data_IF_443017835164
#
_entry.id   IF_443017835164
#
_cell.length_a   1.000
_cell.length_b   1.000
_cell.length_c   1.000
_cell.angle_alpha   90.00
_cell.angle_beta   90.00
_cell.angle_gamma   90.00
#
_symmetry.space_group_name_H-M   'P 1'
#
loop_
_entity.id
_entity.type
_entity.pdbx_description
1 polymer ?
#
# COMPACT_ATOMS: atom_id res chain seq x y z
N UNK A 1 -13.45 -9.44 -23.31
CA UNK A 1 -13.65 -9.29 -21.71
C UNK A 1 -14.14 -9.90 -20.72
N UNK A 2 -15.81 -9.89 -21.20
CA UNK A 2 -16.47 -10.81 -20.35
C UNK A 2 -16.49 -12.51 -20.29
N UNK A 3 -15.95 -12.61 -21.31
CA UNK A 3 -16.19 -14.26 -21.92
C UNK A 3 -15.08 -14.43 -21.21
N UNK A 4 -13.74 -13.96 -21.23
CA UNK A 4 -12.12 -14.39 -20.41
C UNK A 4 -13.18 -14.16 -18.90
N UNK A 5 -13.58 -13.18 -18.13
CA UNK A 5 -13.73 -13.42 -16.83
C UNK A 5 -14.46 -14.03 -16.74
N UNK A 6 -15.61 -14.93 -17.50
CA UNK A 6 -16.77 -16.12 -17.55
C UNK A 6 -16.09 -17.24 -17.18
N UNK A 7 -14.82 -17.17 -18.25
CA UNK A 7 -14.39 -18.45 -17.96
C UNK A 7 -13.15 -18.95 -17.18
N UNK A 8 -12.86 -17.98 -16.15
CA UNK A 8 -11.78 -17.88 -15.15
C UNK A 8 -13.23 -17.70 -14.09
N UNK A 9 -14.12 -16.92 -13.71
CA UNK A 9 -15.00 -17.35 -13.17
C UNK A 9 -15.58 -18.97 -13.11
N UNK A 10 -15.51 -19.23 -14.02
CA UNK A 10 -16.07 -20.84 -13.75
C UNK A 10 -14.87 -21.89 -13.62
N UNK A 11 -13.42 -21.13 -13.90
CA UNK A 11 -12.33 -22.01 -13.54
C UNK A 11 -12.16 -22.01 -12.10
N UNK A 12 -12.36 -20.74 -11.46
CA UNK A 12 -11.80 -20.36 -10.34
C UNK A 12 -13.48 -20.66 -9.15
N UNK A 13 -14.34 -21.46 -9.37
CA UNK A 13 -15.47 -21.07 -8.60
C UNK A 13 -16.05 -19.79 -7.89
N UNK A 14 -15.79 -18.76 -8.44
CA UNK A 14 -15.84 -17.76 -7.32
C UNK A 14 -15.91 -16.63 -8.69
N UNK A 15 -16.24 -15.07 -8.40
CA UNK A 15 -16.73 -14.13 -9.15
C UNK A 15 -15.52 -13.32 -9.13
N UNK A 16 -14.40 -12.99 -9.96
CA UNK A 16 -13.37 -11.92 -9.66
C UNK A 16 -14.08 -10.61 -9.96
N UNK A 17 -13.62 -9.76 -8.63
CA UNK A 17 -14.29 -8.38 -8.60
C UNK A 17 -13.10 -7.34 -9.63
N UNK A 18 -13.75 -6.37 -10.86
CA UNK A 18 -12.43 -5.97 -11.60
C UNK A 18 -12.50 -4.79 -10.29
N UNK A 19 -13.68 -4.32 -9.16
CA UNK A 19 -13.31 -3.24 -8.78
C UNK A 19 -12.76 -3.89 -7.29
N UNK A 20 -12.57 -4.54 -6.39
CA UNK A 20 -11.51 -5.25 -5.36
C UNK A 20 -9.89 -4.96 -6.66
N UNK A 21 -9.62 -5.63 -7.74
CA UNK A 21 -8.40 -5.34 -8.33
C UNK A 21 -8.35 -3.98 -8.60
N UNK A 22 -9.00 -3.40 -9.17
CA UNK A 22 -8.71 -1.74 -9.58
C UNK A 22 -8.10 -0.92 -8.08
N UNK A 23 -9.13 -1.36 -6.98
CA UNK A 23 -8.58 -0.59 -6.00
C UNK A 23 -7.59 -1.02 -5.26
N UNK A 24 -6.98 -2.44 -4.81
CA UNK A 24 -5.71 -3.02 -4.79
C UNK A 24 -4.71 -2.41 -5.73
N UNK A 25 -4.86 -2.32 -6.87
CA UNK A 25 -3.66 -1.55 -7.76
C UNK A 25 -3.64 0.01 -7.96
N UNK A 26 -4.23 0.79 -7.17
CA UNK A 26 -3.91 2.25 -6.89
C UNK A 26 -3.63 2.35 -5.67
N UNK A 27 -3.61 1.00 -4.41
CA UNK A 27 -2.95 1.09 -3.42
C UNK A 27 -1.30 1.25 -3.53
N UNK A 28 -0.92 -0.04 -4.76
CA UNK A 28 0.28 -0.82 -4.92
C UNK A 28 0.87 0.53 -5.51
N UNK A 29 0.28 1.08 -6.62
CA UNK A 29 0.66 1.65 -7.59
C UNK A 29 1.38 3.25 -7.24
N UNK A 30 0.00 3.49 -5.85
CA UNK A 30 0.64 4.94 -4.78
C UNK A 30 2.01 4.53 -3.76
N UNK A 31 2.57 3.01 -3.47
CA UNK A 31 3.81 2.34 -2.76
C UNK A 31 4.40 2.79 -4.12
N UNK A 32 4.39 2.22 -4.67
CA UNK A 32 5.98 2.43 -6.02
C UNK A 32 5.88 3.60 -6.59
N UNK A 33 4.70 4.76 -6.43
CA UNK A 33 5.04 5.84 -6.72
C UNK A 33 6.39 6.19 -5.64
N UNK A 34 5.73 6.16 -4.58
CA UNK A 34 5.56 7.23 -3.36
C UNK A 34 7.33 6.70 -2.69
N UNK A 35 7.46 4.97 -2.74
CA UNK A 35 8.60 4.88 -2.59
C UNK A 35 10.18 4.70 -3.29
N UNK A 36 9.88 4.38 -4.58
CA UNK A 36 10.37 3.75 -5.58
C UNK A 36 10.70 4.87 -6.89
N UNK A 37 10.06 5.67 -6.45
CA UNK A 37 10.09 6.82 -7.68
C UNK A 37 10.47 8.35 -7.18
N UNK A 38 11.25 8.96 -7.85
CA UNK A 38 11.55 9.87 -7.83
C UNK A 38 10.95 11.28 -8.27
N UNK A 39 9.99 11.42 -8.54
CA UNK A 39 8.90 12.29 -9.45
C UNK A 39 8.48 12.57 -8.58
N UNK A 40 7.82 12.46 -6.91
CA UNK A 40 7.04 12.88 -5.65
C UNK A 40 7.78 14.08 -5.26
N UNK A 41 9.77 13.73 -4.95
CA UNK A 41 10.34 14.99 -4.66
C UNK A 41 11.41 15.78 -5.64
N UNK A 42 10.63 15.51 -7.13
CA UNK A 42 11.15 16.87 -8.30
C UNK A 42 11.58 17.79 -8.04
N UNK A 43 10.91 18.64 -6.89
CA UNK A 43 11.41 19.87 -6.57
C UNK A 43 12.45 19.77 -5.65
N UNK A 44 12.65 18.94 -4.72
CA UNK A 44 14.17 18.99 -4.15
C UNK A 44 15.48 19.11 -4.44
N UNK A 45 16.03 19.73 -3.76
CA UNK A 45 17.60 20.33 -4.09
C UNK A 45 18.86 18.58 -4.12
N UNK A 46 17.86 18.00 -3.24
CA UNK A 46 18.39 16.43 -3.35
C UNK A 46 17.35 15.36 -3.54
N UNK A 47 17.40 15.20 -4.35
CA UNK A 47 16.20 14.57 -4.87
C UNK A 47 16.13 12.83 -4.04
N UNK A 48 17.44 12.46 -4.20
CA UNK A 48 17.96 10.91 -3.87
C UNK A 48 17.89 10.63 -2.38
N UNK A 49 18.16 11.93 -1.35
CA UNK A 49 18.33 12.12 -0.15
C UNK A 49 17.23 12.11 0.31
N UNK A 50 16.12 12.95 -0.42
CA UNK A 50 14.53 13.14 0.29
C UNK A 50 14.09 11.58 0.13
N UNK A 51 14.16 10.77 -1.21
CA UNK A 51 13.67 9.76 -1.35
C UNK A 51 14.00 8.98 -0.09
N UNK A 52 15.48 8.31 0.00
CA UNK A 52 15.83 7.71 0.86
C UNK A 52 15.37 7.86 2.29
N UNK A 53 15.66 9.33 3.09
CA UNK A 53 15.17 9.42 3.89
C UNK A 53 13.99 9.36 4.28
N UNK A 54 12.86 10.00 3.62
CA UNK A 54 11.45 9.93 3.39
C UNK A 54 11.15 8.01 3.40
N UNK A 55 11.72 7.10 2.87
CA UNK A 55 11.66 5.63 3.14
C UNK A 55 11.47 5.59 4.08
N UNK A 56 13.21 5.51 4.88
CA UNK A 56 12.83 4.95 5.96
C UNK A 56 12.20 5.60 7.15
N UNK A 57 11.65 6.80 6.81
CA UNK A 57 10.99 7.02 8.20
C UNK A 57 9.70 6.25 7.95
N UNK A 58 8.95 6.57 6.44
CA UNK A 58 8.05 5.85 6.13
C UNK A 58 7.46 4.56 6.48
N UNK A 59 8.60 3.83 6.50
CA UNK A 59 9.05 2.38 7.02
C UNK A 59 8.75 1.96 8.58
N UNK A 60 9.20 2.88 8.67
CA UNK A 60 9.44 2.68 10.34
C UNK A 60 8.34 3.20 11.40
N UNK A 61 7.59 4.46 10.76
CA UNK A 61 5.91 4.46 10.65
C UNK A 61 5.01 3.45 10.50
N UNK A 62 5.59 2.86 9.47
CA UNK A 62 4.68 1.27 8.57
C UNK A 62 4.34 0.21 9.94
N UNK A 63 6.06 -0.01 10.12
CA UNK A 63 5.99 -0.77 11.09
C UNK A 63 5.34 -0.79 12.38
N UNK A 64 5.54 0.03 13.19
CA UNK A 64 5.27 0.62 14.38
C UNK A 64 3.61 0.77 14.40
N UNK A 65 2.83 1.49 12.94
CA UNK A 65 1.92 1.38 13.46
C UNK A 65 0.90 -0.30 13.08
N UNK A 66 1.48 -0.76 12.04
CA UNK A 66 1.31 -2.00 12.00
C UNK A 66 1.19 -3.16 13.25
N UNK A 67 2.14 -2.95 13.93
CA UNK A 67 2.54 -3.38 15.64
C UNK A 67 0.96 -2.65 16.90
N UNK A 68 1.14 -1.37 16.61
CA UNK A 68 0.15 -0.66 16.64
C UNK A 68 -1.42 -1.19 17.27
N UNK A 69 -1.86 -1.15 15.89
CA UNK A 69 -2.95 -1.61 15.29
C UNK A 69 -3.20 -3.52 15.76
N UNK A 70 -1.90 -4.38 15.55
CA UNK A 70 -2.29 -5.50 16.06
C UNK A 70 -2.61 -5.65 17.38
N UNK A 71 -2.14 -5.00 18.40
CA UNK A 71 -2.36 -4.90 19.53
C UNK A 71 -3.56 -4.61 19.90
N UNK A 72 -3.97 -3.10 19.21
CA UNK A 72 -5.23 -2.72 19.92
C UNK A 72 -6.42 -3.14 19.75
N UNK A 73 -6.62 -3.68 17.91
CA UNK A 73 -7.68 -4.17 17.13
C UNK A 73 -7.48 -5.51 17.09
N UNK A 74 -7.19 -5.89 18.12
CA UNK A 74 -7.67 -7.72 18.48
C UNK A 74 -9.06 -8.48 18.17
N UNK A 75 -10.12 -7.69 18.06
CA UNK A 75 -11.22 -8.36 17.79
C UNK A 75 -12.32 -7.47 17.10
N UNK A 76 -11.98 -6.69 16.35
CA UNK A 76 -13.08 -5.85 15.63
C UNK A 76 -11.71 -5.61 13.66
N UNK A 77 -12.70 -5.76 12.66
CA UNK A 77 -12.44 -5.92 11.45
C UNK A 77 -11.60 -4.07 11.43
N UNK A 78 -10.55 -3.84 10.74
CA UNK A 78 -10.13 -2.19 10.76
C UNK A 78 -10.77 -1.82 9.45
N UNK A 79 -11.14 -2.62 8.70
CA UNK A 79 -11.98 -2.53 7.15
C UNK A 79 -13.36 -2.01 7.34
N UNK A 80 -13.78 -2.25 8.37
CA UNK A 80 -15.26 -1.79 8.77
C UNK A 80 -15.80 -0.61 9.40
N UNK A 81 -14.24 0.43 9.53
CA UNK A 81 -15.03 1.64 9.75
C UNK A 81 -14.50 2.55 9.10
N UNK A 82 -15.14 3.08 8.76
CA UNK A 82 -15.17 3.94 7.61
C UNK A 82 -15.04 5.08 8.06
N UNK A 83 -14.62 5.62 9.32
CA UNK A 83 -13.72 6.67 9.70
C UNK A 83 -12.08 6.29 10.10
N UNK A 84 -11.69 5.26 9.96
CA UNK A 84 -10.68 4.89 10.06
C UNK A 84 -10.02 4.64 8.83
N UNK A 85 -10.43 4.08 7.67
CA UNK A 85 -10.24 3.89 6.38
C UNK A 85 -10.05 5.31 5.48
N UNK A 86 -11.47 6.29 5.68
CA UNK A 86 -11.06 7.49 5.33
C UNK A 86 -10.19 8.47 5.62
N UNK A 87 -10.07 8.39 7.60
CA UNK A 87 -8.66 8.78 7.62
C UNK A 87 -7.51 8.61 7.27
N UNK A 88 -7.15 7.35 7.49
CA UNK A 88 -5.87 6.99 6.72
C UNK A 88 -5.71 6.79 4.95
N UNK A 89 -6.41 7.59 4.22
CA UNK A 89 -6.68 7.74 2.69
C UNK A 89 -6.55 9.11 2.64
N UNK A 90 -7.06 10.33 3.87
CA UNK A 90 -6.30 10.90 3.90
C UNK A 90 -5.52 11.64 4.38
N UNK A 91 -4.84 10.70 5.75
CA UNK A 91 -3.44 11.04 5.85
C UNK A 91 -2.48 10.89 4.69
N UNK A 92 -2.66 9.71 3.63
CA UNK A 92 -1.80 9.47 2.63
C UNK A 92 -1.65 10.49 1.79
N UNK A 93 -3.01 10.91 1.61
CA UNK A 93 -3.16 12.49 0.34
C UNK A 93 -2.35 13.65 1.09
N UNK A 94 -2.63 14.08 2.34
CA UNK A 94 -1.85 15.14 2.95
C UNK A 94 -0.36 14.94 2.54
N UNK A 95 0.13 13.54 2.87
CA UNK A 95 1.66 13.40 3.03
C UNK A 95 2.19 13.61 1.94
N UNK A 96 1.45 12.93 0.94
CA UNK A 96 1.99 12.86 -0.49
C UNK A 96 1.90 14.51 -1.30
N UNK A 97 0.72 15.86 -0.26
CA UNK A 97 0.98 16.71 -0.96
C UNK A 97 2.36 17.91 -0.43
N UNK A 98 2.48 17.43 1.10
CA UNK A 98 3.96 17.61 1.27
C UNK A 98 5.36 17.33 0.62
N UNK A 99 4.98 16.25 0.43
CA UNK A 99 6.10 15.82 0.03
C UNK A 99 6.93 16.56 -1.13
N UNK A 100 6.33 17.06 -2.01
CA UNK A 100 6.96 18.03 -3.17
C UNK A 100 7.75 19.44 -2.36
N UNK A 101 7.46 19.67 -1.55
CA UNK A 101 7.90 20.65 -0.95
C UNK A 101 8.92 20.29 0.82
N UNK A 102 9.73 18.96 0.37
CA UNK A 102 10.40 18.26 1.62
C UNK A 102 11.75 18.45 0.77
N UNK A 103 12.49 19.65 1.23
CA UNK A 103 13.79 19.54 0.82
C UNK A 103 14.92 19.65 2.31
N UNK A 104 15.50 18.09 1.70
CA UNK A 104 16.34 17.84 3.22
C UNK A 104 17.62 18.68 3.91
N UNK A 105 18.14 19.73 2.65
CA UNK A 105 19.42 20.92 3.26
C UNK A 105 18.58 21.92 3.94
N UNK A 106 17.64 21.81 3.80
CA UNK A 106 16.95 23.04 4.47
C UNK A 106 15.96 22.20 6.35
N UNK A 107 16.34 23.00 7.31
CA UNK A 107 15.72 22.65 8.33
C UNK A 107 14.17 22.12 8.83
N UNK A 108 13.56 23.69 7.83
CA UNK A 108 12.29 23.46 7.36
C UNK A 108 11.37 22.16 6.13
N UNK A 109 12.35 22.23 5.36
CA UNK A 109 12.41 20.99 4.29
C UNK A 109 12.51 19.59 5.36
N UNK A 110 13.14 19.70 5.45
CA UNK A 110 13.66 18.04 6.61
C UNK A 110 12.35 17.84 7.65
N UNK A 111 11.99 19.27 8.22
CA UNK A 111 10.40 18.36 9.56
C UNK A 111 9.16 18.53 8.46
N UNK A 112 9.09 19.37 7.06
CA UNK A 112 8.21 18.61 6.32
C UNK A 112 8.58 17.62 5.79
N UNK A 113 9.67 17.07 5.42
CA UNK A 113 9.87 15.48 4.84
C UNK A 113 9.45 14.74 5.85
N UNK A 114 10.23 15.01 6.95
CA UNK A 114 10.08 13.82 8.56
C UNK A 114 8.32 13.75 8.30
N UNK A 115 7.36 14.92 8.59
CA UNK A 115 5.75 15.01 8.63
C UNK A 115 5.24 14.07 7.58
N UNK A 116 5.61 14.63 6.65
CA UNK A 116 4.88 13.82 5.33
C UNK A 116 5.24 12.00 5.38
N UNK A 117 6.56 11.71 5.22
CA UNK A 117 6.86 10.08 5.58
C UNK A 117 5.94 9.41 6.59
N UNK A 118 5.93 10.42 7.77
CA UNK A 118 5.18 9.68 9.39
C UNK A 118 3.63 9.73 8.85
N UNK A 119 3.34 10.44 8.08
CA UNK A 119 1.78 10.76 7.55
C UNK A 119 1.67 9.61 6.27
N UNK A 120 2.55 9.51 5.20
CA UNK A 120 2.11 8.47 4.11
C UNK A 120 2.58 6.92 4.79
N UNK A 121 3.30 6.86 5.84
CA UNK A 121 3.89 5.52 6.53
C UNK A 121 3.09 4.98 7.28
N UNK A 122 2.42 5.73 8.29
CA UNK A 122 1.38 5.11 8.73
C UNK A 122 -0.30 5.38 7.93
N UNK A 123 -0.79 6.42 7.65
CA UNK A 123 -1.56 6.06 6.50
C UNK A 123 -1.66 4.89 5.45
N UNK A 124 -0.33 4.50 4.97
CA UNK A 124 -0.53 3.19 4.10
C UNK A 124 -0.33 2.19 4.72
N UNK A 125 0.01 1.97 6.24
CA UNK A 125 0.10 0.74 6.76
C UNK A 125 -1.56 0.23 7.20
N UNK A 126 -2.36 1.16 7.74
CA UNK A 126 -3.96 1.23 7.78
C UNK A 126 -4.79 0.81 6.54
N UNK A 127 -4.27 1.56 5.36
CA UNK A 127 -5.22 1.05 4.46
C UNK A 127 -4.67 -0.13 3.46
N UNK A 128 -3.73 -0.38 3.65
CA UNK A 128 -2.47 -1.81 3.24
C UNK A 128 -3.20 -3.04 4.40
N UNK A 129 -3.83 -2.86 5.57
CA UNK A 129 -4.54 -4.02 6.20
C UNK A 129 -5.47 -4.01 5.97
N UNK A 130 -6.27 -2.31 5.89
CA UNK A 130 -7.97 -2.71 5.30
C UNK A 130 -7.82 -3.83 4.02
N UNK A 131 -7.09 -3.85 2.74
CA UNK A 131 -6.94 -4.66 1.65
C UNK A 131 -6.63 -6.00 2.02
N UNK A 132 -5.39 -6.51 2.61
CA UNK A 132 -5.50 -7.83 3.18
C UNK A 132 -6.21 -8.53 3.85
N UNK A 133 -6.89 -7.60 4.86
CA UNK A 133 -8.50 -8.01 5.66
C UNK A 133 -9.46 -8.13 4.30
N UNK A 134 -10.09 -7.74 3.56
CA UNK A 134 -10.93 -7.93 2.51
C UNK A 134 -10.59 -9.31 1.48
N UNK A 135 -8.74 -9.20 1.54
CA UNK A 135 -8.99 -10.38 0.50
C UNK A 135 -8.29 -11.84 1.39
N UNK A 136 -8.01 -11.64 2.63
CA UNK A 136 -8.14 -12.79 3.37
C UNK A 136 -9.65 -13.73 3.66
N UNK A 137 -10.54 -12.76 3.37
CA UNK A 137 -11.95 -13.43 3.14
C UNK A 137 -12.12 -13.89 1.57
N UNK A 138 -11.28 -14.02 0.97
CA UNK A 138 -11.67 -14.83 -0.36
C UNK A 138 -11.69 -15.93 -0.86
N UNK A 139 -10.29 -17.04 0.71
CA UNK A 139 -9.97 -18.25 -0.18
C UNK A 139 -8.44 -17.59 -0.99
N UNK A 140 -8.00 -18.53 -0.55
CA UNK A 140 -6.53 -18.61 -0.52
C UNK A 140 -6.29 -18.29 -2.34
N UNK A 141 -6.86 -18.73 -3.00
CA UNK A 141 -6.97 -19.07 -4.61
C UNK A 141 -7.10 -17.80 -5.27
N UNK A 142 -8.68 -17.35 -4.88
CA UNK A 142 -8.90 -16.26 -5.60
C UNK A 142 -7.68 -15.12 -5.10
N UNK A 143 -7.95 -15.02 -3.77
CA UNK A 143 -6.68 -13.93 -2.94
C UNK A 143 -5.22 -13.74 -3.88
N UNK A 144 -4.97 -15.02 -4.02
CA UNK A 144 -3.31 -14.81 -5.22
C UNK A 144 -3.76 -14.15 -6.32
N UNK A 145 -4.78 -14.54 -7.04
CA UNK A 145 -5.06 -14.23 -8.64
C UNK A 145 -5.32 -12.50 -8.74
N UNK A 146 -6.32 -12.19 -7.43
CA UNK A 146 -6.48 -10.58 -7.48
C UNK A 146 -5.65 -9.67 -6.82
N UNK A 147 -4.59 -10.01 -6.04
CA UNK A 147 -3.21 -9.62 -6.00
C UNK A 147 -2.30 -9.56 -6.91
N UNK A 148 -2.32 -11.02 -7.61
CA UNK A 148 -0.81 -10.61 -8.70
C UNK A 148 -1.81 -9.81 -10.13
N UNK A 149 -2.68 -9.73 -9.62
CA UNK A 149 -3.17 -8.93 -10.83
C UNK A 149 -3.49 -7.22 -10.68
N UNK A 150 -3.70 -6.96 -9.25
CA UNK A 150 -3.46 -5.92 -9.46
C UNK A 150 -2.19 -5.25 -8.92
N UNK A 151 -1.37 -6.04 -8.61
CA UNK A 151 0.69 -5.64 -8.72
C UNK A 151 0.87 -5.92 -10.22
N UNK A 152 0.37 -6.34 -10.87
CA UNK A 152 0.54 -6.28 -12.51
C UNK A 152 0.28 -5.01 -13.03
N UNK A 153 -1.46 -5.14 -12.80
CA UNK A 153 -1.84 -3.26 -13.15
C UNK A 153 -0.64 -2.47 -12.24
N UNK A 154 -0.32 -2.35 -11.41
CA UNK A 154 0.03 -1.42 -10.69
C UNK A 154 1.88 -0.80 -11.16
N UNK A 155 2.47 -2.33 -11.57
CA UNK A 155 3.44 -2.16 -11.84
C UNK A 155 3.69 -1.47 -13.42
N UNK A 156 2.73 -1.77 -14.41
CA UNK A 156 2.12 -1.72 -15.82
C UNK A 156 2.32 0.23 -15.81
N UNK A 157 1.15 0.49 -15.07
CA UNK A 157 0.76 1.96 -15.33
C UNK A 157 2.06 2.81 -14.43
N UNK A 158 2.68 2.00 -13.47
CA UNK A 158 3.92 2.97 -12.73
C UNK A 158 4.84 3.15 -13.64
N UNK A 159 4.88 2.49 -14.51
CA UNK A 159 6.14 2.02 -15.63
C UNK A 159 5.69 3.34 -16.49
N UNK A 160 4.50 3.51 -16.94
CA UNK A 160 3.86 4.45 -17.49
C UNK A 160 4.06 5.44 -17.10
N UNK A 161 3.36 5.80 -15.87
CA UNK A 161 3.46 7.52 -14.77
C UNK A 161 5.40 7.82 -15.12
N UNK A 162 6.04 7.03 -14.67
CA UNK A 162 7.69 7.14 -14.51
C UNK A 162 7.81 8.48 -15.39
N UNK A 163 7.44 8.11 -16.95
CA UNK A 163 7.66 8.84 -18.01
C UNK A 163 7.39 9.51 -17.98
N UNK A 164 5.64 10.04 -17.66
CA UNK A 164 4.81 11.14 -17.73
C UNK A 164 5.25 12.89 -16.97
N UNK A 165 4.55 13.54 -17.50
CA UNK A 165 4.38 14.36 -17.23
C UNK A 165 4.37 14.76 -15.28
N UNK A 166 5.26 15.46 -14.29
CA UNK A 166 5.64 15.62 -13.53
C UNK A 166 4.38 16.13 -12.32
N UNK A 167 4.36 16.78 -13.29
CA UNK A 167 2.76 18.02 -12.20
C UNK A 167 1.68 16.52 -12.61
N UNK A 168 0.92 16.07 -13.34
CA UNK A 168 -0.37 15.13 -13.34
C UNK A 168 -0.07 14.26 -12.91
N UNK A 169 1.16 13.78 -12.64
CA UNK A 169 1.73 12.39 -11.84
C UNK A 169 1.55 12.79 -10.82
N UNK A 170 1.84 13.49 -10.03
CA UNK A 170 2.22 14.02 -8.67
C UNK A 170 0.50 14.62 -8.37
N UNK A 171 -0.39 15.09 -8.72
CA UNK A 171 -1.79 15.18 -8.51
C UNK A 171 -2.63 13.88 -8.81
N UNK A 172 -2.10 12.84 -9.53
CA UNK A 172 -2.38 11.94 -9.53
C UNK A 172 -2.23 10.63 -8.30
N UNK A 173 -0.67 11.05 -8.06
CA UNK A 173 -0.82 10.06 -6.55
C UNK A 173 -1.41 11.12 -5.52
N UNK A 174 -1.62 12.05 -5.35
CA UNK A 174 -2.69 12.69 -4.17
C UNK A 174 -3.56 12.11 -4.11
N UNK A 175 -4.52 11.59 -5.28
CA UNK A 175 -5.88 11.04 -5.71
C UNK A 175 -5.93 9.90 -5.42
N UNK A 176 -4.99 8.76 -5.62
CA UNK A 176 -4.83 7.50 -5.63
C UNK A 176 -5.44 7.03 -4.21
N UNK A 177 -4.87 7.39 -3.20
CA UNK A 177 -5.19 6.46 -1.56
C UNK A 177 -6.67 7.27 -1.80
N UNK A 178 -7.14 8.14 -1.69
CA UNK A 178 -8.87 8.49 -1.70
C UNK A 178 -9.64 7.60 -2.26
N UNK A 179 -9.22 7.18 -3.99
CA UNK A 179 -9.58 6.46 -4.69
C UNK A 179 -9.75 4.73 -4.53
N UNK A 180 -8.40 4.04 -3.99
CA UNK A 180 -8.39 2.82 -3.21
C UNK A 180 -9.34 2.61 -2.17
N UNK A 181 -9.32 3.79 -0.90
CA UNK A 181 -10.39 3.67 0.14
C UNK A 181 -11.61 3.95 -0.35
N UNK A 182 -11.76 4.46 -1.32
CA UNK A 182 -13.24 4.35 -2.24
C UNK A 182 -14.04 3.27 -2.47
N UNK A 183 -12.62 2.94 -3.64
CA UNK A 183 -13.03 1.14 -3.97
C UNK A 183 -13.69 -0.05 -2.95
N UNK A 184 -12.04 -0.06 -1.81
CA UNK A 184 -12.52 -0.90 -0.57
C UNK A 184 -13.40 -0.47 -0.59
N UNK A 185 -14.03 0.34 0.10
CA UNK A 185 -16.21 0.84 0.67
C UNK A 185 -16.72 0.43 -0.31
N UNK A 186 -16.35 0.22 -1.46
CA UNK A 186 -17.83 -0.73 -2.43
C UNK A 186 -17.21 -1.86 -2.51
N UNK A 187 -16.35 -2.88 -2.44
CA UNK A 187 -16.20 -3.82 -2.20
C UNK A 187 -16.45 -4.99 -1.33
N UNK A 188 -16.32 -4.14 -0.10
CA UNK A 188 -16.57 -4.61 1.33
C UNK A 188 -18.10 -5.41 1.69
N UNK A 189 -19.06 -4.96 0.82
CA UNK A 189 -20.38 -5.70 1.13
C UNK A 189 -20.60 -6.81 0.29
N UNK A 190 -19.55 -6.75 -0.68
CA UNK A 190 -19.73 -8.15 -2.07
C UNK A 190 -18.88 -9.23 -1.57
N UNK A 191 -18.00 -8.62 -0.57
CA UNK A 191 -16.58 -9.53 -0.20
C UNK A 191 -17.63 -11.13 1.19
N UNK A 192 -17.41 -12.00 0.30
CA UNK A 192 -17.97 -13.39 1.12
C UNK A 192 -17.16 -13.38 2.74
N UNK A 193 -18.18 -13.09 3.72
CA UNK A 193 -17.33 -13.43 4.98
C UNK A 193 -17.16 -14.59 5.59
N UNK A 194 -15.80 -15.57 5.34
CA UNK A 194 -15.64 -16.45 6.05
C UNK A 194 -15.81 -16.72 7.50
N UNK A 195 -16.04 -17.25 8.22
CA UNK A 195 -16.31 -17.46 9.48
C UNK A 195 -15.20 -17.05 9.96
N UNK A 196 -14.90 -16.51 11.12
CA UNK A 196 -13.78 -16.15 11.62
C UNK A 196 -13.08 -17.49 12.35
N UNK A 197 -12.14 -18.29 12.44
CA UNK A 197 -11.44 -19.63 13.06
C UNK A 197 -11.35 -18.89 14.13
N UNK A 198 -11.40 -19.68 15.48
CA UNK A 198 -11.53 -19.68 16.61
C UNK A 198 -9.60 -19.04 16.77
N UNK A 199 -9.15 -18.17 17.61
CA UNK A 199 -7.83 -17.74 16.97
C UNK A 199 -7.13 -18.89 18.04
N UNK A 200 -6.36 -20.04 16.68
CA UNK A 200 -5.61 -20.45 16.99
C UNK A 200 -4.03 -19.82 17.69
N UNK A 201 -3.50 -19.81 18.62
CA UNK A 201 -2.05 -19.03 18.97
C UNK A 201 -1.71 -19.61 17.89
N UNK A 202 -0.48 -18.96 17.26
CA UNK A 202 0.22 -18.37 16.32
C UNK A 202 1.10 -19.80 16.78
N UNK A 203 1.35 -20.70 15.89
CA UNK A 203 2.52 -22.23 15.98
C UNK A 203 3.69 -21.37 15.80
N UNK A 204 4.33 -21.60 16.84
CA UNK A 204 6.22 -21.26 15.84
C UNK A 204 6.44 -21.71 14.81
N UNK A 205 5.98 -22.62 14.21
CA UNK A 205 6.20 -22.19 12.90
C UNK A 205 5.85 -21.17 11.53
N UNK A 206 4.81 -21.23 11.92
CA UNK A 206 4.18 -19.98 11.33
C UNK A 206 4.94 -18.40 11.56
N UNK A 207 5.46 -18.56 13.21
CA UNK A 207 5.87 -16.92 13.68
C UNK A 207 7.66 -17.17 13.01
N UNK A 208 7.77 -18.33 12.63
CA UNK A 208 9.13 -18.30 11.90
C UNK A 208 9.26 -18.04 10.40
N UNK A 209 8.11 -18.65 9.77
CA UNK A 209 8.27 -18.26 8.19
C UNK A 209 7.96 -17.17 8.11
N UNK A 210 6.88 -16.05 8.94
CA UNK A 210 6.45 -14.79 9.04
C UNK A 210 7.85 -13.80 9.19
N UNK A 211 8.67 -14.52 10.13
CA UNK A 211 10.03 -13.54 10.46
C UNK A 211 11.07 -13.83 9.22
N UNK A 212 11.34 -15.29 8.65
CA UNK A 212 11.60 -15.49 7.22
C UNK A 212 11.02 -14.41 5.82
N UNK A 213 10.07 -14.61 6.23
CA UNK A 213 9.73 -13.47 4.88
C UNK A 213 10.04 -12.09 4.98
N UNK A 214 9.59 -11.42 6.52
CA UNK A 214 9.59 -10.33 6.68
C UNK A 214 11.54 -9.92 6.67
N UNK A 215 12.13 -11.17 6.49
CA UNK A 215 13.74 -10.60 6.78
C UNK A 215 14.05 -10.76 5.06
N UNK A 216 13.36 -11.47 4.30
CA UNK A 216 13.92 -11.48 3.08
C UNK A 216 13.41 -10.38 1.99
N UNK A 217 12.29 -9.78 2.95
CA UNK A 217 11.46 -8.54 2.39
C UNK A 217 12.30 -7.24 2.55
N UNK A 218 12.82 -7.30 4.03
CA UNK A 218 14.26 -6.24 4.32
C UNK A 218 15.05 -6.08 3.26
N UNK A 219 16.17 -8.15 3.06
CA UNK A 219 16.87 -7.75 2.50
C UNK A 219 16.70 -7.59 1.04
N UNK A 220 16.03 -7.97 0.30
CA UNK A 220 15.64 -7.39 -1.01
C UNK A 220 15.31 -5.96 -1.14
N UNK A 221 14.76 -5.14 -0.11
CA UNK A 221 14.85 -3.90 -0.32
C UNK A 221 16.07 -3.23 -0.21
N UNK A 222 16.93 -3.88 0.87
CA UNK A 222 18.25 -3.39 0.94
C UNK A 222 19.26 -3.29 -0.24
N UNK A 223 19.21 -4.79 -0.57
CA UNK A 223 19.81 -5.07 -2.15
C UNK A 223 18.89 -3.68 -3.36
N UNK A 224 17.82 -3.61 -3.34
CA UNK A 224 17.21 -2.70 -4.39
C UNK A 224 17.97 -1.13 -4.39
N UNK A 225 17.98 -0.89 -2.92
CA UNK A 225 18.43 0.49 -2.53
C UNK A 225 20.54 0.05 -2.67
N UNK A 226 20.99 -0.82 -3.06
CA UNK A 226 22.44 -0.64 -2.78
C UNK A 226 22.43 -0.86 -4.41
N UNK A 227 21.88 -1.40 -5.54
CA UNK A 227 21.89 -1.43 -7.03
C UNK A 227 21.83 -0.18 -7.35
N UNK A 228 20.95 0.74 -6.69
CA UNK A 228 20.49 2.15 -7.23
C UNK A 228 21.77 3.22 -6.86
N UNK A 229 22.57 2.82 -5.65
CA UNK A 229 23.82 3.47 -5.50
C UNK A 229 25.49 3.29 -6.59
N UNK A 230 24.65 3.01 -7.41
CA UNK A 230 26.11 2.15 -8.16
C UNK A 230 25.67 3.05 -9.59
#
# INVERSE_FOLDING_TARGET
MEKLLSAWDTALGTSLSLKRIAGAALQWLWMLMMFYSIVPYGFSSDVRGSLYVSLIISLVAMVVTMLFVSVIVRRERVSGNRSIVLGSAIMMSAGSVLTPFSDPTTPVGMLVLGLSAVMTGTGSAVLFLCWIELESGLGGRLALVELASSLCIAFVVGFLLIVGPAIPVIVLIVVMPVLSAAALRRSAPDTPQLPREPEQPLSRHTATLFAKALLGAVLIGMLMGFFDVV
#
